data_IF_628082002718
#
_entry.id   IF_628082002718
#
_cell.length_a   1.000
_cell.length_b   1.000
_cell.length_c   1.000
_cell.angle_alpha   90.00
_cell.angle_beta   90.00
_cell.angle_gamma   90.00
#
_symmetry.space_group_name_H-M   'P 1'
#
loop_
_entity.id
_entity.type
_entity.pdbx_description
1 polymer ?
#
# COMPACT_ATOMS: atom_id res chain seq x y z
N UNK A 1 -5.54 -22.08 6.23
CA UNK A 1 -4.14 -21.85 5.44
C UNK A 1 -4.14 -19.73 5.35
N UNK A 2 -3.41 -19.71 5.65
CA UNK A 2 -3.18 -17.99 5.35
C UNK A 2 -3.85 -17.57 3.93
N UNK A 3 -4.52 -16.81 3.77
CA UNK A 3 -5.08 -16.13 2.34
C UNK A 3 -3.63 -15.12 2.02
N UNK A 4 -3.41 -15.26 0.85
CA UNK A 4 -2.07 -14.46 0.29
C UNK A 4 -3.10 -13.22 -0.42
N UNK A 5 -2.07 -12.67 -0.10
CA UNK A 5 -2.84 -11.35 -0.26
C UNK A 5 -2.43 -10.98 -1.93
N UNK A 6 -3.17 -10.45 -2.72
CA UNK A 6 -3.56 -10.06 -3.95
C UNK A 6 -2.62 -8.85 -4.42
N UNK A 7 -1.50 -8.84 -5.35
CA UNK A 7 -0.45 -7.84 -5.74
C UNK A 7 -1.28 -7.04 -6.43
N UNK A 8 -2.62 -6.89 -7.09
CA UNK A 8 -3.01 -5.95 -7.87
C UNK A 8 -3.97 -5.14 -7.33
N UNK A 9 -4.34 -3.83 -6.87
CA UNK A 9 -5.41 -2.96 -6.79
C UNK A 9 -5.61 -2.38 -7.18
N UNK A 10 -7.01 -2.30 -7.70
CA UNK A 10 -7.62 -1.29 -8.87
C UNK A 10 -7.11 0.09 -7.96
N UNK A 11 -7.47 1.35 -9.19
CA UNK A 11 -7.29 2.80 -8.24
C UNK A 11 -8.23 2.69 -7.38
N UNK A 12 -9.56 2.89 -8.07
CA UNK A 12 -10.42 3.13 -6.50
C UNK A 12 -9.89 2.07 -5.28
N UNK A 13 -9.55 1.28 -5.29
CA UNK A 13 -9.26 -0.14 -4.16
C UNK A 13 -8.20 0.44 -3.27
N UNK A 14 -7.17 1.02 -3.92
CA UNK A 14 -5.97 1.75 -3.70
C UNK A 14 -6.15 2.82 -2.93
N UNK A 15 -7.38 3.90 -3.48
CA UNK A 15 -7.60 4.94 -2.66
C UNK A 15 -8.23 4.68 -1.00
N UNK A 16 -9.48 3.44 -1.35
CA UNK A 16 -9.74 3.39 -0.22
C UNK A 16 -9.09 2.54 0.95
N UNK A 17 -7.77 1.78 1.15
CA UNK A 17 -6.62 1.72 1.45
C UNK A 17 -5.97 2.21 2.07
N UNK A 18 -5.80 3.44 1.27
CA UNK A 18 -5.33 5.04 1.63
C UNK A 18 -5.77 5.79 2.64
N UNK A 19 -7.23 5.66 2.64
CA UNK A 19 -8.51 6.36 3.55
C UNK A 19 -8.10 5.12 5.27
N UNK A 20 -8.33 4.03 5.01
CA UNK A 20 -8.11 2.93 6.24
C UNK A 20 -6.49 3.18 6.48
N UNK A 21 -5.48 3.28 5.72
CA UNK A 21 -4.53 3.44 6.41
C UNK A 21 -4.28 4.65 7.32
N UNK A 22 -4.54 5.73 6.64
CA UNK A 22 -4.48 7.04 7.35
C UNK A 22 -5.66 6.59 8.56
N UNK A 23 -6.32 6.59 8.75
CA UNK A 23 -7.78 6.54 9.81
C UNK A 23 -7.25 5.82 10.99
N UNK A 24 -6.74 4.64 10.28
CA UNK A 24 -6.48 3.52 11.04
C UNK A 24 -7.46 2.24 11.53
N UNK A 25 -8.79 3.20 11.11
CA UNK A 25 -9.85 1.79 10.95
C UNK A 25 -10.74 2.70 10.55
N UNK A 26 -11.80 2.25 10.32
CA UNK A 26 -13.04 3.31 9.21
C UNK A 26 -14.30 2.38 9.18
N UNK A 27 -15.20 2.94 9.24
CA UNK A 27 -16.55 2.10 8.76
C UNK A 27 -16.77 2.60 7.18
N UNK A 28 -17.21 2.03 6.53
CA UNK A 28 -17.68 2.23 4.91
C UNK A 28 -18.35 4.08 4.69
N UNK A 29 -18.90 4.33 5.88
CA UNK A 29 -19.02 5.55 5.20
C UNK A 29 -18.15 6.28 5.53
N UNK A 30 -17.17 6.20 6.54
CA UNK A 30 -15.99 7.08 6.63
C UNK A 30 -15.39 7.32 5.41
N UNK A 31 -14.85 5.76 4.77
CA UNK A 31 -14.29 6.02 3.61
C UNK A 31 -15.08 6.62 2.23
N UNK A 32 -16.38 6.54 2.36
CA UNK A 32 -17.19 6.97 1.27
C UNK A 32 -17.13 8.43 0.89
N UNK A 33 -17.15 8.94 2.47
CA UNK A 33 -16.87 10.49 2.76
C UNK A 33 -15.67 10.79 2.23
N UNK A 34 -14.50 10.57 2.13
CA UNK A 34 -13.28 10.53 2.19
C UNK A 34 -12.82 10.35 0.66
N UNK A 35 -13.90 9.88 -0.43
CA UNK A 35 -13.25 9.03 -1.20
C UNK A 35 -13.43 10.01 -2.44
N UNK A 36 -12.49 10.63 -3.26
CA UNK A 36 -12.94 11.73 -4.47
C UNK A 36 -14.06 11.07 -5.26
N UNK A 37 -15.05 12.38 -5.12
CA UNK A 37 -16.59 11.67 -6.15
C UNK A 37 -17.57 11.29 -5.42
N UNK A 38 -17.45 11.16 -3.64
CA UNK A 38 -18.25 10.40 -3.01
C UNK A 38 -19.42 9.25 -3.68
N UNK A 39 -18.38 8.44 -4.10
CA UNK A 39 -18.90 7.03 -4.83
C UNK A 39 -20.20 6.65 -3.93
N UNK A 40 -21.04 6.18 -4.88
CA UNK A 40 -22.16 5.28 -3.93
C UNK A 40 -21.98 4.34 -3.19
N UNK A 41 -23.08 4.28 -1.72
CA UNK A 41 -22.58 3.59 -0.95
C UNK A 41 -22.63 2.04 -0.98
N UNK A 42 -23.45 1.28 -1.80
CA UNK A 42 -23.20 0.13 -2.66
C UNK A 42 -21.85 -0.19 -3.07
N UNK A 43 -21.14 0.83 -4.32
CA UNK A 43 -20.13 0.68 -4.69
C UNK A 43 -18.65 0.77 -3.77
N UNK A 44 -19.15 1.75 -2.51
CA UNK A 44 -17.90 1.55 -1.49
C UNK A 44 -17.99 0.23 -0.59
N UNK A 45 -19.41 -0.23 -0.63
CA UNK A 45 -19.03 -1.89 0.36
C UNK A 45 -18.87 -2.53 -0.20
N UNK A 46 -19.02 -2.67 -2.00
CA UNK A 46 -18.50 -3.70 -2.82
C UNK A 46 -17.41 -3.79 -2.58
N UNK A 47 -16.29 -2.72 -2.59
CA UNK A 47 -14.96 -2.48 -3.16
C UNK A 47 -14.57 -3.30 -1.95
N UNK A 48 -15.13 -2.52 -0.78
CA UNK A 48 -14.36 -2.86 0.78
C UNK A 48 -14.55 -4.57 0.90
N UNK A 49 -15.57 -5.17 0.46
CA UNK A 49 -15.52 -6.66 0.33
C UNK A 49 -14.61 -7.31 -0.17
N UNK A 50 -14.24 -7.07 -1.59
CA UNK A 50 -13.11 -7.21 -2.55
C UNK A 50 -11.80 -6.95 -1.63
N UNK A 51 -11.50 -6.23 -1.20
CA UNK A 51 -10.25 -5.94 -0.51
C UNK A 51 -10.26 -7.17 0.81
N UNK A 52 -11.32 -7.31 1.51
CA UNK A 52 -11.61 -8.18 2.31
C UNK A 52 -10.70 -9.83 1.84
N UNK A 53 -11.39 -9.91 0.28
CA UNK A 53 -11.06 -10.98 -0.11
C UNK A 53 -9.62 -11.45 -0.85
N UNK A 54 -9.51 -10.19 -0.92
CA UNK A 54 -7.58 -9.83 -1.79
C UNK A 54 -6.93 -9.87 -0.17
N UNK A 55 -7.11 -9.43 0.82
CA UNK A 55 -6.01 -10.33 2.30
C UNK A 55 -5.87 -8.59 2.50
N UNK A 56 -6.86 -7.34 2.29
CA UNK A 56 -6.05 -6.55 2.60
C UNK A 56 -6.49 -6.14 3.99
N UNK A 57 -7.88 -5.90 3.95
CA UNK A 57 -8.98 -5.66 4.86
C UNK A 57 -9.05 -6.73 5.78
N UNK A 58 -9.85 -6.58 7.13
CA UNK A 58 -10.47 -7.21 7.96
C UNK A 58 -11.73 -6.22 8.48
N UNK A 59 -12.52 -6.81 9.17
CA UNK A 59 -13.64 -6.32 9.69
C UNK A 59 -14.17 -6.82 11.11
N UNK A 60 -14.68 -5.87 11.70
CA UNK A 60 -15.43 -6.27 13.01
C UNK A 60 -16.48 -5.38 13.07
N UNK A 61 -17.43 -5.92 14.19
CA UNK A 61 -18.69 -5.54 14.83
C UNK A 61 -18.79 -5.03 16.14
N UNK A 62 -18.74 -3.29 15.70
CA UNK A 62 -19.12 -2.50 17.38
C UNK A 62 -20.44 -2.29 17.19
N UNK A 63 -21.52 -2.37 17.95
CA UNK A 63 -22.30 -2.62 17.90
C UNK A 63 -23.54 -2.85 16.67
N UNK A 64 -23.74 -1.70 15.74
CA UNK A 64 -24.36 -2.10 14.56
C UNK A 64 -23.51 -1.53 13.81
N UNK A 65 -22.59 -1.04 13.20
CA UNK A 65 -21.56 -0.90 12.63
C UNK A 65 -20.46 -1.61 12.48
N UNK A 66 -19.81 -1.81 11.08
CA UNK A 66 -18.87 -2.74 10.80
C UNK A 66 -17.78 -1.57 10.72
N UNK A 67 -16.35 -2.36 11.73
CA UNK A 67 -15.55 -0.82 11.50
C UNK A 67 -14.24 -2.02 10.88
N UNK A 68 -13.82 -1.43 9.59
CA UNK A 68 -12.86 -2.14 8.84
C UNK A 68 -11.01 -1.50 9.11
N UNK A 69 -10.56 -2.76 9.15
CA UNK A 69 -9.14 -2.39 9.89
C UNK A 69 -8.19 -2.90 8.90
N UNK A 70 -6.80 -2.56 7.80
CA UNK A 70 -5.76 -3.15 7.22
C UNK A 70 -5.12 -4.24 8.17
N UNK A 71 -4.90 -5.12 6.97
CA UNK A 71 -4.67 -6.21 7.79
C UNK A 71 -3.41 -6.24 6.76
N UNK A 72 -2.35 -5.33 6.15
CA UNK A 72 -1.48 -5.28 5.75
C UNK A 72 -0.97 -3.97 5.57
N UNK A 73 -0.05 -3.43 6.20
CA UNK A 73 1.10 -2.38 6.63
C UNK A 73 1.09 -1.72 4.80
N UNK A 74 1.02 -0.32 5.04
CA UNK A 74 1.01 0.48 3.78
C UNK A 74 2.50 -0.08 3.07
N UNK A 75 3.50 0.24 3.50
CA UNK A 75 4.96 -0.11 3.29
C UNK A 75 4.59 -1.48 3.01
N UNK A 76 4.22 -2.61 3.35
CA UNK A 76 4.12 -4.29 2.63
C UNK A 76 3.41 -3.55 1.49
N UNK A 77 2.45 -3.43 1.29
CA UNK A 77 1.54 -2.96 0.01
C UNK A 77 2.25 -2.19 -1.13
N UNK A 78 3.33 -1.57 -0.72
CA UNK A 78 4.29 -0.88 -1.35
C UNK A 78 4.91 -1.57 -2.46
N UNK A 79 5.55 -2.18 -1.17
CA UNK A 79 6.42 -3.69 -1.57
C UNK A 79 6.21 -4.35 -2.50
N UNK A 80 4.96 -5.35 -2.68
CA UNK A 80 4.78 -5.79 -3.41
C UNK A 80 4.09 -5.65 -4.52
N UNK A 81 3.15 -4.35 -4.80
CA UNK A 81 3.06 -3.88 -6.06
C UNK A 81 4.42 -2.85 -6.92
N UNK A 82 5.50 -2.35 -5.78
CA UNK A 82 6.60 -2.68 -6.45
C UNK A 82 7.28 -3.30 -7.45
N UNK A 83 7.16 -4.98 -6.43
CA UNK A 83 7.64 -5.78 -7.19
C UNK A 83 6.73 -6.69 -7.91
N UNK A 84 5.58 -6.45 -8.18
CA UNK A 84 4.94 -6.63 -9.74
C UNK A 84 4.85 -5.82 -10.55
N UNK A 85 5.37 -4.43 -10.24
CA UNK A 85 5.70 -3.82 -11.56
C UNK A 85 7.07 -4.38 -12.48
N UNK A 86 8.22 -4.46 -10.94
CA UNK A 86 9.31 -5.17 -11.48
C UNK A 86 9.48 -6.57 -12.61
N UNK A 87 8.39 -7.81 -11.61
CA UNK A 87 8.17 -8.69 -12.38
C UNK A 87 7.41 -8.53 -14.14
N UNK A 88 6.60 -7.62 -13.98
CA UNK A 88 5.94 -7.65 -15.01
C UNK A 88 5.71 -6.89 -16.55
N UNK A 89 6.78 -5.60 -15.56
CA UNK A 89 7.08 -4.74 -17.01
C UNK A 89 8.66 -4.51 -17.30
N UNK A 90 9.58 -5.04 -15.87
CA UNK A 90 11.12 -4.46 -15.80
C UNK A 90 11.67 -6.01 -16.12
N UNK A 91 11.03 -7.10 -16.46
CA UNK A 91 11.62 -8.55 -16.16
C UNK A 91 12.51 -8.50 -14.83
N UNK A 92 12.12 -8.05 -13.65
CA UNK A 92 12.95 -7.94 -12.79
C UNK A 92 13.78 -7.08 -12.13
N UNK A 93 14.04 -5.93 -13.61
CA UNK A 93 15.22 -5.29 -13.42
C UNK A 93 15.01 -4.14 -12.32
N UNK A 94 15.39 -3.95 -11.59
CA UNK A 94 15.57 -2.52 -10.62
C UNK A 94 16.72 -1.48 -11.71
N UNK A 95 17.16 -1.87 -11.76
CA UNK A 95 18.04 -0.67 -12.56
C UNK A 95 17.31 0.07 -13.96
N UNK A 96 16.37 -1.39 -14.59
CA UNK A 96 15.46 -0.38 -15.78
C UNK A 96 14.78 0.81 -15.04
N UNK A 97 14.14 0.10 -13.78
CA UNK A 97 13.14 1.31 -13.50
C UNK A 97 13.68 2.15 -12.74
N UNK A 98 14.96 2.30 -12.14
CA UNK A 98 15.51 3.37 -11.67
C UNK A 98 15.97 4.57 -12.97
N UNK A 99 16.54 4.13 -13.65
CA UNK A 99 16.41 4.12 -15.27
C UNK A 99 15.07 5.38 -15.81
N UNK A 100 14.06 4.51 -15.94
CA UNK A 100 13.25 5.34 -15.95
C UNK A 100 12.86 6.29 -15.44
N UNK A 101 12.90 6.01 -13.85
CA UNK A 101 12.24 7.18 -12.90
C UNK A 101 13.43 8.36 -13.02
N UNK A 102 14.30 8.16 -13.54
CA UNK A 102 15.69 9.37 -13.69
C UNK A 102 14.98 10.17 -15.04
N UNK A 103 14.75 9.47 -15.72
CA UNK A 103 14.65 10.08 -16.78
C UNK A 103 12.63 10.49 -17.43
N UNK A 104 12.05 10.11 -16.50
CA UNK A 104 10.70 10.43 -16.56
C UNK A 104 10.03 11.22 -15.69
N UNK A 105 11.00 11.65 -14.87
CA UNK A 105 10.29 11.90 -13.13
C UNK A 105 11.31 13.25 -12.84
N UNK A 106 12.33 12.96 -14.10
CA UNK A 106 13.35 13.90 -13.98
C UNK A 106 14.34 13.97 -12.25
N UNK A 107 14.76 13.44 -11.77
CA UNK A 107 14.93 13.16 -10.85
C UNK A 107 16.63 13.47 -10.97
N UNK A 108 16.94 14.92 -9.82
CA UNK A 108 18.30 15.21 -10.21
C UNK A 108 19.30 14.37 -8.88
N UNK A 109 21.14 14.95 -9.79
CA UNK A 109 21.87 14.14 -9.04
C UNK A 109 21.39 14.04 -7.15
N UNK A 110 21.10 15.48 -6.79
CA UNK A 110 20.75 15.95 -5.68
C UNK A 110 20.09 14.75 -4.73
N UNK A 111 18.52 14.84 -5.26
CA UNK A 111 17.73 14.20 -5.10
C UNK A 111 17.91 12.68 -5.15
N UNK A 112 19.01 12.33 -6.19
CA UNK A 112 19.70 10.72 -5.90
C UNK A 112 20.20 11.03 -4.97
N UNK A 113 21.30 11.49 -4.49
CA UNK A 113 21.99 11.51 -3.74
C UNK A 113 21.92 11.48 -2.43
N UNK A 114 20.57 12.54 -2.28
CA UNK A 114 19.80 12.32 -0.58
C UNK A 114 19.18 10.85 -0.75
N UNK A 115 18.44 10.66 -1.46
CA UNK A 115 17.81 9.43 -1.42
C UNK A 115 19.10 7.87 -0.91
N UNK A 116 19.91 7.83 -1.62
CA UNK A 116 20.87 7.17 -1.45
C UNK A 116 21.55 7.06 0.17
N UNK A 117 21.09 8.36 0.27
CA UNK A 117 21.78 8.39 1.73
C UNK A 117 20.48 8.12 3.06
N UNK A 118 19.27 8.13 2.61
CA UNK A 118 18.29 7.64 3.52
C UNK A 118 18.03 6.54 3.33
N UNK A 119 18.41 6.08 2.00
CA UNK A 119 18.20 4.42 2.23
C UNK A 119 19.47 3.67 2.65
N UNK A 120 20.43 4.34 2.95
CA UNK A 120 21.74 3.36 3.98
C UNK A 120 21.08 3.23 5.50
N UNK A 121 20.31 4.80 5.67
CA UNK A 121 20.17 4.94 7.17
C UNK A 121 19.27 4.04 7.02
N UNK A 122 17.87 3.83 6.43
CA UNK A 122 16.88 3.03 6.58
C UNK A 122 17.52 1.65 6.89
N UNK A 123 18.21 1.34 5.93
CA UNK A 123 18.82 -0.24 6.27
C UNK A 123 19.56 -0.37 7.61
N UNK A 124 20.34 0.76 7.76
CA UNK A 124 21.03 -0.02 9.03
C UNK A 124 19.95 0.23 10.22
N UNK A 125 19.41 1.22 10.09
CA UNK A 125 18.11 0.80 11.20
C UNK A 125 17.73 -0.33 11.66
N UNK A 126 16.99 -1.04 10.39
CA UNK A 126 16.48 -2.16 9.68
C UNK A 126 17.10 -3.22 10.53
N UNK A 127 18.57 -3.48 10.31
CA UNK A 127 19.86 -4.54 10.53
C UNK A 127 19.64 -4.47 11.95
N UNK A 128 19.80 -3.24 12.81
CA UNK A 128 20.12 -3.01 14.33
C UNK A 128 18.88 -4.27 14.85
N UNK A 129 17.19 -3.51 14.31
CA UNK A 129 16.06 -4.15 15.10
C UNK A 129 16.05 -5.82 14.64
N UNK A 130 16.84 -6.45 13.61
CA UNK A 130 16.79 -7.81 13.70
C UNK A 130 17.68 -8.26 14.36
N UNK A 131 19.19 -7.50 14.70
CA UNK A 131 20.03 -7.69 15.10
C UNK A 131 19.66 -8.24 16.89
N UNK A 132 18.87 -7.15 17.47
CA UNK A 132 18.30 -6.91 18.48
C UNK A 132 17.05 -8.49 19.26
N UNK A 133 16.96 -8.95 18.24
CA UNK A 133 15.16 -9.46 18.30
C UNK A 133 16.03 -11.10 18.10
N UNK A 134 17.45 -11.15 17.45
CA UNK A 134 17.87 -12.75 17.39
C UNK A 134 18.72 -12.61 18.55
#
# INVERSE_FOLDING_TARGET
MARQVSESLTERESQIMDVVWRLGEATAEQVREALPGTPHDSTVRTLMRVLETKGYLTHEVRGKAYIHRPLIERQKAQRLALRSVLTRFFAGSAEDLVLRLIEDEHLSQEQLDELRRSAGSHTVAKRRRKGNIS
#
